data_IF_625995393267
#
_entry.id   IF_625995393267
#
_cell.length_a   1.000
_cell.length_b   1.000
_cell.length_c   1.000
_cell.angle_alpha   90.00
_cell.angle_beta   90.00
_cell.angle_gamma   90.00
#
_symmetry.space_group_name_H-M   'P 1'
#
loop_
_entity.id
_entity.type
_entity.pdbx_description
1 polymer ?
#
# COMPACT_ATOMS: atom_id res chain seq x y z
N UNK A 1 1.85 23.43 -9.96
CA UNK A 1 2.71 22.77 -8.64
C UNK A 1 2.37 23.67 -7.33
N UNK A 2 1.79 24.07 -6.71
CA UNK A 2 1.50 24.56 -5.38
C UNK A 2 1.75 23.32 -4.71
N UNK A 3 2.99 22.69 -3.98
CA UNK A 3 3.20 22.09 -2.99
C UNK A 3 2.65 22.36 -1.72
N UNK A 4 1.67 21.54 -1.02
CA UNK A 4 1.06 21.64 0.22
C UNK A 4 1.95 22.22 1.29
N UNK A 5 1.39 22.74 2.14
CA UNK A 5 1.93 23.37 3.60
C UNK A 5 2.58 21.85 4.42
N UNK A 6 3.61 21.68 4.33
CA UNK A 6 4.12 20.37 5.38
C UNK A 6 3.35 20.74 6.76
N UNK A 7 3.19 19.92 7.61
CA UNK A 7 2.65 20.04 8.82
C UNK A 7 4.12 19.25 9.08
N UNK A 8 5.50 20.22 10.44
CA UNK A 8 6.47 19.81 10.89
C UNK A 8 6.52 19.50 12.08
N UNK A 9 6.36 18.41 12.35
CA UNK A 9 6.26 18.03 14.46
C UNK A 9 7.15 18.37 14.72
N UNK A 10 8.64 19.43 14.05
CA UNK A 10 9.65 20.02 14.67
C UNK A 10 8.65 21.48 15.56
N UNK A 11 7.53 21.58 15.23
CA UNK A 11 6.82 22.70 15.23
C UNK A 11 7.62 24.37 15.18
N UNK A 12 8.41 23.89 14.14
CA UNK A 12 8.80 25.01 12.34
C UNK A 12 8.02 25.36 11.69
N UNK A 13 7.12 26.42 11.49
CA UNK A 13 7.00 26.12 10.07
C UNK A 13 7.67 26.55 9.32
N UNK A 14 8.65 25.84 7.70
CA UNK A 14 8.53 26.84 7.03
C UNK A 14 8.45 26.42 5.81
N UNK A 15 8.01 27.33 4.78
CA UNK A 15 7.93 26.46 3.36
C UNK A 15 9.15 26.32 3.16
N UNK A 16 9.50 25.52 2.62
CA UNK A 16 10.96 25.21 1.26
C UNK A 16 11.66 26.13 1.12
N UNK A 17 12.72 26.52 1.35
CA UNK A 17 13.04 27.69 0.92
C UNK A 17 13.72 27.15 -0.31
N UNK A 18 13.42 28.19 -1.43
CA UNK A 18 13.14 27.30 -2.67
C UNK A 18 14.88 27.63 -3.34
N UNK A 19 15.72 27.95 -2.24
CA UNK A 19 17.28 28.33 -2.82
C UNK A 19 18.16 27.24 -1.97
N UNK A 20 17.83 26.40 -1.15
CA UNK A 20 18.78 25.61 -0.59
C UNK A 20 18.75 24.01 -1.34
N UNK A 21 19.60 24.40 -2.23
CA UNK A 21 20.48 23.77 -3.25
C UNK A 21 21.93 22.71 -2.50
N UNK A 22 21.70 22.98 -1.28
CA UNK A 22 23.19 22.08 -0.26
C UNK A 22 22.69 20.67 -0.62
N UNK A 23 23.58 19.52 -1.05
CA UNK A 23 23.13 18.11 -1.01
C UNK A 23 23.21 17.92 0.36
N UNK A 24 22.00 17.74 0.58
CA UNK A 24 22.19 16.60 2.20
C UNK A 24 20.83 16.96 2.89
N UNK A 25 20.88 15.47 3.45
CA UNK A 25 19.46 15.43 4.30
C UNK A 25 19.45 16.39 5.30
N UNK A 26 18.51 17.41 5.88
CA UNK A 26 18.55 18.48 7.13
C UNK A 26 18.36 17.38 8.33
N UNK A 27 18.92 17.96 9.04
CA UNK A 27 18.71 17.22 10.97
C UNK A 27 17.08 16.91 10.92
N UNK A 28 16.57 17.82 10.37
CA UNK A 28 15.03 18.03 10.49
C UNK A 28 14.46 17.01 9.80
N UNK A 29 14.56 16.89 8.47
CA UNK A 29 14.65 15.81 7.92
C UNK A 29 14.48 14.19 8.49
N UNK A 30 15.66 13.99 8.94
CA UNK A 30 16.24 13.01 9.58
C UNK A 30 15.55 12.72 10.54
N UNK A 31 14.56 13.66 11.87
CA UNK A 31 14.32 13.36 12.68
C UNK A 31 12.36 13.73 12.03
N UNK A 32 12.01 13.96 11.50
CA UNK A 32 10.65 13.54 10.56
C UNK A 32 10.89 12.25 9.81
N UNK A 33 11.69 12.11 9.28
CA UNK A 33 11.91 10.59 8.73
C UNK A 33 12.19 9.64 9.79
N UNK A 34 12.32 9.46 11.23
CA UNK A 34 12.50 8.74 12.46
C UNK A 34 11.17 8.58 13.15
N UNK A 35 10.61 9.84 13.00
CA UNK A 35 9.51 9.97 13.65
C UNK A 35 8.40 9.70 12.82
N UNK A 36 8.12 9.50 11.75
CA UNK A 36 7.29 8.56 10.73
C UNK A 36 7.49 7.15 10.92
N UNK A 37 9.19 7.04 10.86
CA UNK A 37 8.91 5.12 11.01
C UNK A 37 8.94 4.85 12.24
N UNK A 38 9.22 5.51 13.41
CA UNK A 38 8.20 5.08 14.60
C UNK A 38 7.04 4.78 14.85
N UNK A 39 6.05 6.07 14.21
CA UNK A 39 4.94 5.99 13.82
C UNK A 39 3.87 4.49 13.09
N UNK A 40 5.04 4.42 12.27
CA UNK A 40 4.80 3.25 11.34
C UNK A 40 5.01 1.81 12.40
N UNK A 41 6.23 1.79 12.92
CA UNK A 41 6.24 0.70 13.74
C UNK A 41 4.87 0.43 14.69
N UNK A 42 4.66 1.47 15.43
CA UNK A 42 3.57 1.21 16.91
C UNK A 42 2.12 1.06 16.18
N UNK A 43 2.26 1.34 14.79
CA UNK A 43 1.15 1.11 13.96
C UNK A 43 1.05 -0.64 13.08
N UNK A 44 1.93 -1.42 12.82
CA UNK A 44 2.03 -2.51 12.61
C UNK A 44 2.87 -3.52 13.63
N UNK A 45 3.34 -3.11 14.62
CA UNK A 45 3.80 -4.24 16.27
C UNK A 45 2.79 -3.56 16.94
N UNK A 46 1.87 -2.83 17.57
CA UNK A 46 0.82 -2.26 18.14
C UNK A 46 2.40 -1.54 19.62
N UNK A 47 1.42 -1.78 20.95
CA UNK A 47 2.06 -0.65 21.84
C UNK A 47 3.65 -1.25 22.48
N UNK A 48 4.69 -0.53 22.27
CA UNK A 48 6.37 -0.98 22.20
C UNK A 48 6.98 -0.34 23.13
N UNK A 49 7.76 -0.88 23.51
CA UNK A 49 8.98 -0.02 25.12
C UNK A 49 9.94 0.72 24.39
N UNK A 50 10.53 1.16 24.78
CA UNK A 50 12.06 2.16 24.28
C UNK A 50 13.03 1.10 23.98
N UNK A 51 12.95 -0.17 24.55
CA UNK A 51 14.34 -0.96 23.97
C UNK A 51 13.71 -1.63 22.87
N UNK A 52 12.45 -2.28 22.53
CA UNK A 52 11.87 -2.62 21.68
C UNK A 52 11.91 -1.47 20.36
N UNK A 53 11.76 -0.80 20.26
CA UNK A 53 11.91 0.80 19.16
C UNK A 53 13.25 0.78 18.97
N UNK A 54 14.04 0.49 19.63
CA UNK A 54 15.66 0.85 19.48
C UNK A 54 15.91 -0.70 18.73
N UNK A 55 15.73 -1.45 19.33
CA UNK A 55 15.54 -2.81 18.49
C UNK A 55 15.37 -2.42 16.97
N UNK A 56 13.99 -2.44 16.84
CA UNK A 56 13.45 -2.21 15.57
C UNK A 56 13.96 -1.36 14.63
N UNK A 57 14.42 0.30 15.22
CA UNK A 57 15.24 1.27 14.71
C UNK A 57 16.64 1.28 14.16
N UNK A 58 16.96 0.40 14.55
CA UNK A 58 18.58 0.74 15.04
C UNK A 58 19.79 1.61 15.88
N UNK A 59 18.46 2.54 16.50
CA UNK A 59 19.25 3.85 17.28
C UNK A 59 18.91 3.56 18.58
N UNK A 60 19.73 4.21 18.74
CA UNK A 60 20.16 4.24 20.61
C UNK A 60 18.83 4.91 21.71
N UNK A 61 18.60 4.43 22.67
CA UNK A 61 17.48 4.40 23.81
C UNK A 61 16.77 6.26 23.77
N UNK A 62 18.36 6.86 23.91
CA UNK A 62 18.40 8.81 23.92
C UNK A 62 17.66 9.17 22.86
N UNK A 63 18.18 8.32 21.95
CA UNK A 63 17.58 9.13 20.30
C UNK A 63 15.91 8.71 20.29
N UNK A 64 15.50 7.58 20.98
CA UNK A 64 14.11 7.12 20.57
C UNK A 64 13.27 7.62 21.79
N UNK A 65 13.98 7.70 22.98
CA UNK A 65 13.41 8.85 24.13
C UNK A 65 12.94 10.06 23.22
N UNK A 66 13.66 11.13 22.84
CA UNK A 66 13.41 12.42 22.32
C UNK A 66 12.39 12.18 21.17
N UNK A 67 12.24 11.07 20.19
CA UNK A 67 11.34 11.02 19.23
C UNK A 67 9.83 10.97 19.62
N UNK A 68 10.19 9.81 20.89
CA UNK A 68 8.56 9.69 21.62
C UNK A 68 8.09 10.82 22.10
N UNK A 69 9.10 11.46 23.38
CA UNK A 69 8.52 12.81 23.33
C UNK A 69 8.34 13.80 22.20
N UNK A 70 8.66 14.09 21.44
CA UNK A 70 8.33 14.80 20.76
C UNK A 70 6.86 14.19 19.95
N UNK A 71 6.79 13.24 19.55
CA UNK A 71 5.25 12.57 19.53
C UNK A 71 3.95 12.65 20.39
N UNK A 72 4.58 12.69 21.75
CA UNK A 72 3.83 12.87 22.83
C UNK A 72 3.55 13.96 22.79
N UNK A 73 4.43 15.41 22.77
CA UNK A 73 3.77 16.71 22.56
C UNK A 73 2.80 17.02 21.64
N UNK A 74 3.20 16.35 20.90
CA UNK A 74 2.31 16.54 19.37
C UNK A 74 0.78 15.52 19.71
N UNK A 75 0.62 14.95 20.72
CA UNK A 75 -0.42 14.37 21.12
C UNK A 75 -0.42 12.87 20.21
N UNK A 76 0.46 12.86 19.67
CA UNK A 76 -0.02 11.12 18.90
C UNK A 76 0.15 10.05 19.21
N UNK A 77 1.04 10.26 20.17
CA UNK A 77 1.29 9.02 21.13
C UNK A 77 0.79 9.28 22.45
N UNK A 78 1.35 7.88 23.42
CA UNK A 78 0.84 7.95 24.81
C UNK A 78 1.53 7.07 25.53
N UNK A 79 2.14 6.93 26.65
CA UNK A 79 3.04 6.55 27.12
C UNK A 79 1.73 5.75 28.67
N UNK A 80 2.44 4.69 28.72
CA UNK A 80 1.72 3.84 29.73
C UNK A 80 2.55 2.93 30.87
N UNK A 81 2.68 2.52 32.05
CA UNK A 81 3.57 1.74 32.72
C UNK A 81 3.24 0.28 32.22
N UNK A 82 3.99 -0.68 31.99
CA UNK A 82 3.66 -2.28 31.90
C UNK A 82 4.20 -2.53 32.81
N UNK A 83 3.19 -3.51 33.36
CA UNK A 83 3.95 -4.43 34.59
C UNK A 83 4.08 -5.26 34.03
N UNK A 84 5.88 -5.77 34.16
CA UNK A 84 6.77 -6.55 33.99
C UNK A 84 6.60 -8.03 34.85
N UNK A 85 7.30 -8.51 34.60
CA UNK A 85 7.25 -10.02 36.01
C UNK A 85 8.68 -9.57 36.63
N UNK A 86 9.52 -9.02 36.55
CA UNK A 86 10.51 -8.05 37.12
C UNK A 86 10.18 -6.62 38.37
N UNK A 87 10.82 -6.45 39.24
CA UNK A 87 10.86 -5.15 39.77
C UNK A 87 10.59 -3.31 39.14
N UNK A 88 10.65 -4.50 37.82
CA UNK A 88 10.96 -3.22 36.54
C UNK A 88 9.73 -2.40 36.17
N UNK A 89 9.24 -1.19 36.22
CA UNK A 89 7.79 -0.55 35.14
C UNK A 89 8.83 -0.22 33.95
N UNK A 90 8.37 -0.69 32.87
CA UNK A 90 8.91 -0.38 31.55
C UNK A 90 7.79 0.92 31.28
N UNK A 91 7.96 1.49 30.62
CA UNK A 91 6.81 2.39 29.99
C UNK A 91 6.78 1.82 28.50
N UNK A 92 5.30 2.14 28.20
CA UNK A 92 4.82 1.31 26.75
C UNK A 92 4.25 2.47 26.00
N UNK A 93 5.10 2.44 25.03
CA UNK A 93 4.25 3.84 23.92
C UNK A 93 3.16 3.22 22.82
N UNK A 94 2.28 3.52 22.79
CA UNK A 94 0.66 3.78 21.95
C UNK A 94 0.28 4.83 21.15
N UNK A 95 0.03 4.66 19.69
CA UNK A 95 -0.40 5.65 19.22
C UNK A 95 -2.18 5.84 19.97
N UNK A 96 -2.34 6.98 20.17
CA UNK A 96 -3.28 7.97 20.09
C UNK A 96 -4.50 7.80 18.80
N UNK A 97 -5.20 6.51 18.71
CA UNK A 97 -5.88 6.26 17.41
C UNK A 97 -6.59 7.53 16.61
N UNK A 98 -7.45 8.34 17.76
CA UNK A 98 -8.27 9.43 17.73
C UNK A 98 -7.45 10.64 17.37
N UNK A 99 -6.20 10.93 17.40
CA UNK A 99 -5.24 11.85 17.45
C UNK A 99 -5.63 13.11 16.06
N UNK A 100 -5.67 11.81 15.20
CA UNK A 100 -5.55 12.08 13.73
C UNK A 100 -6.31 11.27 12.92
N UNK A 101 -7.08 11.64 11.56
CA UNK A 101 -7.40 10.57 10.57
C UNK A 101 -6.96 10.62 8.95
N UNK A 102 -7.31 9.69 8.24
CA UNK A 102 -7.21 10.07 6.85
C UNK A 102 -8.35 9.11 5.98
N UNK A 103 -8.21 9.57 4.72
CA UNK A 103 -9.20 9.25 3.57
C UNK A 103 -8.16 8.60 2.55
N UNK A 104 -8.83 7.23 2.48
CA UNK A 104 -8.41 7.31 0.54
C UNK A 104 -9.07 6.51 -0.22
N UNK A 105 -9.15 7.06 -1.43
CA UNK A 105 -9.91 6.93 -2.40
C UNK A 105 -8.97 5.56 -3.52
N UNK A 106 -9.55 4.77 -4.08
CA UNK A 106 -9.36 3.85 -5.27
C UNK A 106 -10.63 4.03 -6.16
N UNK A 107 -9.83 4.36 -6.86
CA UNK A 107 -10.29 4.58 -9.01
C UNK A 107 -10.21 3.67 -9.62
N UNK A 108 -11.22 3.08 -10.24
CA UNK A 108 -10.79 1.94 -11.22
C UNK A 108 -12.31 2.01 -11.98
N UNK A 109 -12.15 1.67 -13.24
CA UNK A 109 -13.44 1.08 -14.46
C UNK A 109 -14.74 1.33 -13.75
N UNK A 110 -15.01 -0.03 -12.62
CA UNK A 110 -16.02 -0.45 -12.21
C UNK A 110 -16.47 1.20 -11.55
N UNK A 111 -15.99 1.87 -10.98
CA UNK A 111 -16.45 2.90 -10.33
C UNK A 111 -15.00 3.19 -8.92
N UNK A 112 -15.52 3.15 -7.89
CA UNK A 112 -14.60 3.64 -6.68
C UNK A 112 -15.02 2.80 -5.46
N UNK A 113 -14.01 2.98 -4.33
CA UNK A 113 -14.14 2.95 -3.13
C UNK A 113 -13.58 3.84 -2.49
N UNK A 114 -14.32 4.76 -1.24
CA UNK A 114 -13.04 5.39 0.27
C UNK A 114 -13.54 4.54 1.11
N UNK A 115 -12.29 4.89 1.88
CA UNK A 115 -12.06 4.62 3.31
C UNK A 115 -11.31 5.69 4.17
N UNK A 116 -12.37 5.36 5.25
CA UNK A 116 -11.58 6.48 6.27
C UNK A 116 -10.85 5.44 7.26
N UNK A 117 -9.95 5.94 7.88
CA UNK A 117 -8.72 5.63 8.98
C UNK A 117 -8.43 6.33 9.54
N UNK A 118 -8.22 5.58 11.37
CA UNK A 118 -7.66 6.10 12.26
C UNK A 118 -5.91 6.36 12.32
N UNK A 119 -5.30 6.67 13.35
CA UNK A 119 -4.11 7.00 12.94
C UNK A 119 -3.38 5.64 13.48
N UNK A 120 -4.09 4.53 13.85
CA UNK A 120 -3.36 2.66 14.25
C UNK A 120 -4.28 2.08 12.86
N UNK A 121 -4.61 2.95 12.14
CA UNK A 121 -4.69 1.82 10.58
C UNK A 121 -6.06 1.42 10.76
N UNK A 122 -7.21 1.24 11.84
CA UNK A 122 -8.36 0.76 11.48
C UNK A 122 -9.43 1.55 11.21
N UNK A 123 -9.61 0.81 9.83
CA UNK A 123 -10.56 1.20 8.96
C UNK A 123 -12.28 1.58 9.70
N UNK A 124 -12.55 2.74 10.02
CA UNK A 124 -13.43 3.23 10.38
C UNK A 124 -15.14 3.47 9.88
N UNK A 125 -14.59 3.79 9.01
CA UNK A 125 -15.90 3.42 7.86
C UNK A 125 -15.37 3.09 6.54
N UNK A 126 -16.03 2.58 5.36
CA UNK A 126 -16.10 2.10 4.13
C UNK A 126 -17.03 2.15 3.23
N UNK A 127 -17.06 2.98 2.16
CA UNK A 127 -18.30 2.95 1.20
C UNK A 127 -17.33 2.81 -0.37
N UNK A 128 -18.33 2.36 -0.88
CA UNK A 128 -18.05 2.39 -2.64
C UNK A 128 -19.14 2.91 -3.65
N UNK A 129 -18.77 3.61 -4.33
CA UNK A 129 -19.35 4.24 -5.27
C UNK A 129 -19.31 4.57 -6.91
N UNK A 130 -20.15 4.59 -7.72
CA UNK A 130 -19.98 4.80 -9.18
C UNK A 130 -19.91 5.83 -9.62
N UNK A 131 -18.64 5.47 -10.60
CA UNK A 131 -18.06 6.70 -11.81
C UNK A 131 -17.61 7.70 -10.63
N UNK A 132 -16.80 9.03 -11.23
CA UNK A 132 -16.02 10.15 -10.97
C UNK A 132 -17.54 10.98 -10.02
N UNK A 133 -18.60 11.25 -10.33
CA UNK A 133 -19.88 11.98 -9.56
C UNK A 133 -20.20 11.56 -8.32
N UNK A 134 -19.68 10.02 -7.69
CA UNK A 134 -19.91 9.57 -6.57
C UNK A 134 -18.76 10.06 -5.96
N UNK A 135 -17.81 10.16 -5.94
CA UNK A 135 -16.83 10.90 -4.76
C UNK A 135 -16.86 11.60 -4.36
N UNK A 136 -17.52 12.61 -4.00
CA UNK A 136 -18.20 13.88 -3.48
C UNK A 136 -19.30 13.56 -2.51
N UNK A 137 -19.99 12.68 -2.78
CA UNK A 137 -21.03 12.17 -2.12
C UNK A 137 -20.73 11.06 -1.20
N UNK A 138 -19.83 10.16 -1.53
CA UNK A 138 -19.15 9.21 -0.77
C UNK A 138 -18.10 9.48 0.48
N UNK A 139 -17.23 10.53 0.39
CA UNK A 139 -16.45 11.20 0.71
C UNK A 139 -17.16 12.18 2.19
N UNK A 140 -18.29 12.84 1.91
CA UNK A 140 -18.71 13.87 2.91
C UNK A 140 -19.68 12.59 3.76
N UNK A 141 -20.24 11.58 2.75
CA UNK A 141 -21.17 10.80 4.10
C UNK A 141 -19.86 10.08 4.80
N UNK A 142 -18.87 9.57 4.37
CA UNK A 142 -18.13 9.00 5.33
C UNK A 142 -17.62 9.74 6.84
N UNK A 143 -16.89 11.17 5.76
CA UNK A 143 -17.00 12.04 7.12
C UNK A 143 -17.76 12.46 8.33
N UNK A 144 -18.89 12.46 7.31
CA UNK A 144 -20.06 12.63 8.23
C UNK A 144 -20.72 11.45 9.66
N UNK A 145 -20.90 10.55 8.63
CA UNK A 145 -20.76 9.14 9.59
C UNK A 145 -19.48 8.72 10.56
N UNK A 146 -18.70 9.29 10.85
CA UNK A 146 -17.15 8.81 11.79
C UNK A 146 -17.54 9.65 12.58
N UNK A 147 -18.31 10.68 12.57
CA UNK A 147 -18.08 11.20 13.94
C UNK A 147 -16.90 12.08 14.85
N UNK A 148 -15.86 11.96 13.82
CA UNK A 148 -14.05 11.97 14.74
C UNK A 148 -14.08 13.44 15.22
N UNK A 149 -13.28 13.81 16.15
CA UNK A 149 -12.81 15.12 17.00
C UNK A 149 -11.71 15.08 16.68
N UNK A 150 -10.92 14.08 16.25
CA UNK A 150 -9.17 14.44 15.75
C UNK A 150 -8.84 15.27 14.59
N UNK A 151 -7.83 15.59 13.96
CA UNK A 151 -7.40 16.37 12.66
C UNK A 151 -7.76 15.37 11.52
N UNK A 152 -8.23 15.58 10.33
CA UNK A 152 -8.04 14.83 9.06
C UNK A 152 -7.16 15.90 8.06
N UNK A 153 -6.00 14.29 8.31
CA UNK A 153 -4.38 15.29 7.76
C UNK A 153 -4.54 15.12 6.05
N UNK A 154 -5.79 14.54 5.25
CA UNK A 154 -5.76 14.79 3.59
C UNK A 154 -6.25 13.34 3.30
N UNK A 155 -6.30 13.18 1.71
CA UNK A 155 -6.81 11.77 0.95
C UNK A 155 -5.58 11.84 0.14
N UNK A 156 -5.76 10.49 0.08
CA UNK A 156 -4.83 9.57 -0.93
C UNK A 156 -5.42 9.42 -1.92
N UNK A 157 -5.41 9.53 -2.64
CA UNK A 157 -6.28 8.95 -4.69
C UNK A 157 -5.41 8.23 -5.22
N UNK A 158 -5.47 7.02 -5.08
CA UNK A 158 -5.29 5.87 -6.14
C UNK A 158 -5.96 5.20 -6.88
N UNK A 159 -4.86 5.47 -8.57
CA UNK A 159 -5.68 4.76 -9.27
C UNK A 159 -5.18 4.11 -10.40
N UNK A 160 -5.65 3.24 -11.30
CA UNK A 160 -4.70 2.85 -12.06
C UNK A 160 -4.24 3.47 -13.11
N UNK A 161 -2.84 2.95 -14.05
CA UNK A 161 -1.84 3.88 -14.73
C UNK A 161 -2.84 3.37 -16.25
N UNK A 162 -2.88 4.89 -16.39
CA UNK A 162 -3.80 5.47 -17.70
C UNK A 162 -5.26 5.49 -17.36
N UNK A 163 -5.64 5.38 -16.29
CA UNK A 163 -7.27 5.64 -16.23
C UNK A 163 -7.35 7.86 -16.07
N UNK A 164 -8.21 7.99 -16.92
CA UNK A 164 -8.63 9.52 -17.43
C UNK A 164 -8.97 9.94 -16.38
N UNK A 165 -8.43 10.89 -15.26
CA UNK A 165 -8.72 11.80 -14.35
C UNK A 165 -8.47 13.48 -14.26
N UNK A 166 -9.78 14.07 -14.34
CA UNK A 166 -9.18 14.92 -14.53
C UNK A 166 -8.67 15.30 -12.87
N UNK A 167 -7.37 15.74 -12.83
CA UNK A 167 -6.86 15.95 -11.70
C UNK A 167 -7.07 17.26 -11.10
N UNK A 168 -7.58 18.35 -11.55
CA UNK A 168 -8.03 19.61 -11.03
C UNK A 168 -9.27 19.54 -10.84
N UNK A 169 -10.11 19.28 -11.70
CA UNK A 169 -11.73 18.88 -10.76
C UNK A 169 -11.70 18.38 -10.02
N UNK A 170 -10.37 17.35 -9.26
CA UNK A 170 -11.22 16.48 -8.05
C UNK A 170 -9.84 17.69 -7.03
N UNK A 171 -8.84 18.03 -7.32
CA UNK A 171 -8.77 19.02 -6.89
C UNK A 171 -9.59 20.08 -5.73
N UNK A 172 -10.34 20.85 -7.45
CA UNK A 172 -10.77 22.25 -6.82
C UNK A 172 -12.13 22.11 -5.58
N UNK A 173 -12.53 20.23 -6.06
CA UNK A 173 -13.31 20.02 -5.43
C UNK A 173 -13.43 18.69 -4.20
N UNK A 174 -12.43 18.02 -3.76
CA UNK A 174 -12.23 18.11 -2.78
C UNK A 174 -11.74 18.30 -1.69
N UNK A 175 -10.09 19.37 -2.45
CA UNK A 175 -9.02 19.73 -1.30
C UNK A 175 -9.65 20.70 -0.48
N UNK A 176 -10.36 21.30 -0.49
CA UNK A 176 -11.14 21.99 0.69
C UNK A 176 -11.98 21.04 1.61
N UNK A 177 -12.75 20.00 1.30
CA UNK A 177 -13.39 19.39 2.49
C UNK A 177 -12.47 18.15 2.92
N UNK A 178 -11.24 17.80 2.37
CA UNK A 178 -10.42 17.08 2.86
C UNK A 178 -9.10 17.36 3.41
N UNK A 179 -8.88 18.53 3.01
CA UNK A 179 -7.41 18.73 2.66
C UNK A 179 -6.26 18.05 1.81
N UNK A 180 -5.19 18.09 1.99
CA UNK A 180 -4.24 17.99 1.08
C UNK A 180 -4.59 16.43 0.27
N UNK A 181 -4.43 16.32 -1.06
CA UNK A 181 -4.30 14.98 -1.61
C UNK A 181 -3.01 15.06 -2.04
N UNK A 182 -3.32 13.46 -2.21
CA UNK A 182 -2.15 12.77 -2.48
C UNK A 182 -2.24 11.71 -3.41
N UNK A 183 -1.83 12.01 -4.77
CA UNK A 183 -2.05 11.10 -6.10
C UNK A 183 -0.58 9.94 -5.88
N UNK A 184 -1.15 8.46 -6.54
CA UNK A 184 -0.55 7.42 -6.22
C UNK A 184 -0.86 6.75 -7.32
N UNK A 185 -0.11 5.80 -7.70
CA UNK A 185 -0.71 4.76 -8.80
C UNK A 185 -0.75 3.38 -7.98
N UNK A 186 -2.29 2.61 -7.87
CA UNK A 186 -2.72 1.62 -7.73
C UNK A 186 -1.41 1.08 -6.96
N UNK A 187 -0.82 0.63 -7.49
CA UNK A 187 0.57 -0.68 -7.17
C UNK A 187 1.18 -0.40 -6.23
N UNK A 188 1.69 1.26 -6.13
CA UNK A 188 2.51 1.85 -4.90
C UNK A 188 1.06 2.27 -3.73
N UNK A 189 0.15 2.25 -4.38
CA UNK A 189 -1.05 2.08 -2.66
C UNK A 189 -0.85 0.57 -2.32
N UNK A 190 -0.92 -0.34 -2.65
CA UNK A 190 -1.14 -1.70 -2.50
C UNK A 190 0.26 -2.38 -1.76
N UNK A 191 1.56 -1.30 -2.30
CA UNK A 191 2.56 -2.20 -1.85
C UNK A 191 2.33 -1.10 -0.14
N UNK A 192 2.16 -0.35 -0.08
CA UNK A 192 1.82 0.86 0.80
C UNK A 192 0.85 0.04 2.33
N UNK A 193 -0.33 -0.39 1.92
CA UNK A 193 -1.27 -1.27 2.43
C UNK A 193 -0.05 -2.88 3.14
N UNK A 194 0.11 -3.55 2.56
CA UNK A 194 0.95 -4.43 2.61
C UNK A 194 2.22 -3.90 3.62
N UNK A 195 2.99 -3.19 3.18
CA UNK A 195 3.75 -2.44 4.14
C UNK A 195 3.27 -2.37 5.14
N UNK A 196 2.48 -2.00 5.38
CA UNK A 196 2.11 -1.16 6.93
C UNK A 196 1.26 -1.95 7.66
N UNK A 197 0.25 -2.95 7.01
CA UNK A 197 -0.37 -3.20 7.43
C UNK A 197 -1.33 -4.38 7.58
N UNK A 198 -0.29 -5.53 6.53
CA UNK A 198 -0.34 -6.67 5.73
C UNK A 198 1.00 -7.52 5.88
N UNK A 199 1.66 -8.23 5.13
CA UNK A 199 2.36 -8.52 5.61
C UNK A 199 4.10 -8.44 5.83
N UNK A 200 4.08 -6.80 5.49
CA UNK A 200 4.86 -5.93 5.81
C UNK A 200 6.53 -6.06 5.03
N UNK A 201 7.25 -5.14 5.41
CA UNK A 201 8.94 -5.44 4.75
C UNK A 201 9.21 -6.87 4.90
N UNK A 202 9.50 -7.82 3.47
CA UNK A 202 10.28 -8.38 3.81
C UNK A 202 11.70 -7.97 3.53
N UNK A 203 12.26 -9.15 3.91
CA UNK A 203 13.58 -9.49 3.41
C UNK A 203 13.77 -9.42 1.81
N UNK A 204 14.65 -8.86 0.79
CA UNK A 204 14.70 -9.32 -0.42
C UNK A 204 13.81 -8.75 -1.40
N UNK A 205 12.74 -7.53 -0.63
CA UNK A 205 11.88 -6.32 -1.10
C UNK A 205 10.41 -7.53 -1.34
N UNK A 206 9.34 -6.94 -1.87
CA UNK A 206 7.68 -7.59 -2.37
C UNK A 206 7.71 -6.86 -3.74
N UNK A 207 6.90 -8.01 -4.14
CA UNK A 207 6.33 -7.81 -5.53
C UNK A 207 4.44 -8.30 -5.48
N UNK A 208 3.70 -6.89 -5.74
CA UNK A 208 2.60 -7.43 -5.96
C UNK A 208 1.94 -6.71 -7.21
N UNK A 209 1.24 -8.23 -7.94
CA UNK A 209 0.61 -8.20 -9.03
C UNK A 209 -0.91 -8.20 -8.86
N UNK A 210 -1.07 -6.88 -9.39
CA UNK A 210 -2.61 -6.40 -9.85
C UNK A 210 -3.08 -7.02 -10.91
N UNK A 211 -4.65 -7.61 -10.74
CA UNK A 211 -5.12 -8.61 -11.94
C UNK A 211 -6.63 -8.02 -11.71
N UNK A 212 -6.99 -6.24 -12.65
CA UNK A 212 -7.98 -6.17 -12.77
C UNK A 212 -8.64 -5.83 -14.38
N UNK A 213 -8.80 -4.70 -14.89
CA UNK A 213 -8.75 -4.39 -16.12
C UNK A 213 -7.52 -4.81 -17.13
N UNK A 214 -6.45 -4.46 -15.87
CA UNK A 214 -5.02 -4.66 -16.71
C UNK A 214 -4.35 -5.54 -15.90
N UNK A 215 -3.03 -6.08 -16.16
CA UNK A 215 -2.14 -6.47 -15.35
C UNK A 215 -0.86 -5.93 -15.25
N UNK A 216 -0.88 -5.80 -14.03
CA UNK A 216 0.41 -4.40 -13.68
C UNK A 216 1.06 -5.29 -11.80
N UNK A 217 2.00 -4.69 -11.77
CA UNK A 217 2.77 -4.97 -10.75
C UNK A 217 3.42 -3.79 -10.17
N UNK A 218 3.34 -3.61 -8.63
CA UNK A 218 4.27 -2.93 -8.06
C UNK A 218 5.20 -3.74 -7.52
N UNK A 219 6.51 -3.05 -7.45
CA UNK A 219 7.77 -3.42 -6.84
C UNK A 219 8.18 -2.53 -5.78
N UNK A 220 8.60 -3.58 -4.41
CA UNK A 220 9.10 -2.57 -3.25
C UNK A 220 10.37 -3.53 -2.89
N UNK A 221 11.73 -2.10 -3.81
CA UNK A 221 12.92 -2.46 -3.69
C UNK A 221 13.39 -1.65 -2.87
N UNK A 222 14.23 -2.25 -1.67
CA UNK A 222 15.59 -1.48 -0.92
C UNK A 222 14.34 -0.65 0.16
N UNK A 223 12.74 -1.02 0.68
CA UNK A 223 12.09 -0.44 1.52
C UNK A 223 11.32 0.70 0.74
N UNK A 224 11.23 0.60 -0.84
CA UNK A 224 11.09 1.76 -1.48
C UNK A 224 10.50 1.27 -2.68
N UNK A 225 8.63 1.82 -3.07
CA UNK A 225 8.38 1.75 -4.27
C UNK A 225 9.28 1.71 -5.51
N UNK A 226 9.34 0.80 -6.14
CA UNK A 226 10.33 0.92 -7.30
C UNK A 226 9.54 1.31 -8.46
N UNK A 227 9.72 2.99 -9.24
CA UNK A 227 8.67 3.12 -10.48
C UNK A 227 10.15 3.07 -12.01
N UNK A 228 10.74 2.66 -11.85
CA UNK A 228 12.16 2.96 -12.65
C UNK A 228 12.41 4.29 -13.06
N UNK A 229 13.11 4.47 -14.36
CA UNK A 229 13.28 5.58 -14.50
C UNK A 229 12.02 6.56 -15.29
N UNK A 230 11.12 5.88 -16.42
CA UNK A 230 10.15 6.28 -17.06
C UNK A 230 9.02 6.08 -15.91
N UNK A 231 8.52 5.65 -14.97
CA UNK A 231 7.82 5.33 -13.96
C UNK A 231 6.77 4.15 -14.84
N UNK A 232 7.34 3.48 -15.42
CA UNK A 232 6.77 2.03 -16.62
C UNK A 232 7.41 1.17 -15.81
N UNK A 233 7.75 0.75 -14.47
CA UNK A 233 8.33 -0.80 -13.63
C UNK A 233 7.07 -1.26 -13.76
N UNK A 234 6.72 -2.16 -13.99
CA UNK A 234 5.96 -3.35 -13.76
C UNK A 234 4.84 -3.41 -14.50
N UNK A 235 4.90 -2.58 -15.74
CA UNK A 235 3.62 -2.79 -16.68
C UNK A 235 4.03 -4.18 -17.01
N UNK A 236 3.77 -5.08 -16.83
CA UNK A 236 3.94 -6.25 -17.24
C UNK A 236 2.87 -6.95 -18.10
N UNK A 237 1.81 -6.59 -18.44
CA UNK A 237 0.35 -6.19 -18.76
C UNK A 237 0.51 -7.08 -20.16
N UNK A 238 1.34 -6.23 -20.94
CA UNK A 238 1.88 -6.30 -22.15
C UNK A 238 2.80 -7.45 -22.62
N UNK A 239 3.84 -8.10 -21.62
CA UNK A 239 4.07 -9.43 -22.16
C UNK A 239 4.09 -10.12 -22.46
N UNK A 240 4.70 -10.92 -23.61
CA UNK A 240 4.07 -12.19 -24.46
C UNK A 240 4.86 -12.77 -23.23
N UNK A 241 3.48 -13.99 -23.65
CA UNK A 241 4.30 -15.29 -22.89
C UNK A 241 4.69 -16.17 -24.76
N UNK A 242 5.97 -17.12 -23.64
CA UNK A 242 6.17 -18.11 -24.44
C UNK A 242 5.23 -19.14 -24.82
N UNK A 243 4.08 -19.04 -24.29
CA UNK A 243 3.25 -20.38 -24.55
C UNK A 243 2.24 -20.32 -25.62
N UNK A 244 2.20 -18.92 -26.30
CA UNK A 244 1.81 -18.98 -27.44
C UNK A 244 1.48 -17.23 -27.96
N UNK A 245 2.40 -16.39 -27.68
CA UNK A 245 2.62 -15.37 -27.92
C UNK A 245 1.06 -14.23 -26.90
N UNK A 246 0.46 -14.70 -26.71
CA UNK A 246 -0.64 -14.16 -25.96
C UNK A 246 0.08 -12.92 -25.13
N UNK A 247 -0.80 -11.97 -24.73
CA UNK A 247 0.02 -10.73 -23.58
C UNK A 247 -0.87 -11.31 -22.58
N UNK A 248 -0.59 -10.91 -20.66
CA UNK A 248 -1.47 -11.12 -20.03
C UNK A 248 -2.48 -10.27 -19.73
N UNK A 249 -2.57 -9.10 -20.76
CA UNK A 249 -3.64 -7.66 -20.63
C UNK A 249 -5.05 -9.23 -21.62
N UNK A 250 -4.42 -10.08 -22.28
CA UNK A 250 -5.62 -10.67 -23.53
C UNK A 250 -5.85 -11.58 -22.89
N UNK A 251 -4.87 -12.70 -21.99
CA UNK A 251 -6.02 -13.78 -21.28
C UNK A 251 -6.04 -13.67 -19.73
N UNK A 252 -5.40 -13.01 -18.59
CA UNK A 252 -4.90 -12.97 -17.82
C UNK A 252 -5.67 -11.87 -16.80
N UNK A 253 -7.13 -11.32 -17.51
CA UNK A 253 -7.93 -10.06 -16.83
C UNK A 253 -9.26 -10.46 -16.81
N UNK A 254 -9.99 -9.41 -15.94
CA UNK A 254 -11.29 -9.28 -14.98
C UNK A 254 -12.34 -9.64 -17.18
N UNK A 255 -11.87 -8.53 -17.95
CA UNK A 255 -12.72 -8.57 -19.17
C UNK A 255 -12.57 -9.95 -19.86
N UNK A 256 -11.07 -10.66 -20.04
CA UNK A 256 -11.01 -12.04 -20.44
C UNK A 256 -11.58 -12.93 -19.66
N UNK A 257 -11.79 -12.62 -18.57
CA UNK A 257 -12.63 -13.63 -17.38
C UNK A 257 -13.97 -13.50 -17.55
N UNK A 258 -14.46 -12.31 -17.78
CA UNK A 258 -15.83 -12.04 -18.26
C UNK A 258 -16.07 -12.85 -19.51
N UNK A 259 -15.58 -12.39 -20.42
CA UNK A 259 -15.68 -12.84 -21.89
C UNK A 259 -15.66 -14.44 -22.09
N UNK A 260 -14.94 -15.03 -21.21
CA UNK A 260 -14.86 -16.58 -21.54
C UNK A 260 -16.08 -17.21 -20.84
N UNK A 261 -16.74 -16.55 -19.44
CA UNK A 261 -17.73 -17.31 -18.91
C UNK A 261 -18.97 -16.63 -19.91
N UNK A 262 -19.20 -15.54 -20.80
CA UNK A 262 -19.93 -15.40 -21.64
C UNK A 262 -20.16 -16.41 -22.64
N UNK A 263 -19.28 -16.91 -22.47
CA UNK A 263 -19.32 -18.33 -23.78
C UNK A 263 -19.31 -19.51 -22.95
N UNK A 264 -18.85 -19.88 -21.49
CA UNK A 264 -18.54 -21.15 -20.98
C UNK A 264 -19.48 -20.76 -19.48
N UNK A 265 -20.89 -20.15 -19.25
CA UNK A 265 -21.26 -20.24 -17.79
C UNK A 265 -21.05 -21.06 -16.89
N UNK A 266 -20.29 -20.77 -16.04
CA UNK A 266 -19.98 -21.48 -14.92
C UNK A 266 -18.72 -22.09 -14.57
N UNK A 267 -18.19 -22.00 -16.06
CA UNK A 267 -16.74 -22.88 -16.08
C UNK A 267 -15.37 -22.07 -16.24
N UNK A 268 -14.86 -21.60 -15.41
CA UNK A 268 -13.89 -20.73 -14.97
C UNK A 268 -12.55 -21.58 -15.64
N UNK A 269 -12.37 -23.03 -15.01
CA UNK A 269 -11.68 -23.84 -14.95
C UNK A 269 -10.47 -23.95 -15.75
N UNK A 270 -11.01 -23.69 -17.58
CA UNK A 270 -10.32 -23.51 -18.74
C UNK A 270 -9.40 -22.22 -18.43
N UNK A 271 -10.45 -21.27 -18.44
CA UNK A 271 -9.90 -19.68 -18.37
C UNK A 271 -8.06 -19.75 -17.46
N UNK A 272 -8.97 -20.47 -16.09
CA UNK A 272 -7.97 -20.05 -15.04
C UNK A 272 -6.39 -21.21 -15.58
N UNK A 273 -6.43 -22.40 -16.28
CA UNK A 273 -5.58 -23.10 -16.68
C UNK A 273 -4.39 -21.75 -17.73
N UNK A 274 -5.30 -21.41 -18.91
CA UNK A 274 -4.82 -20.09 -19.11
C UNK A 274 -3.84 -19.45 -18.66
N UNK A 275 -4.98 -18.49 -17.28
CA UNK A 275 -4.40 -17.46 -17.31
C UNK A 275 -2.95 -17.38 -16.19
N UNK A 276 -3.21 -18.83 -15.75
CA UNK A 276 -1.75 -19.23 -14.27
C UNK A 276 -0.94 -20.13 -15.28
N UNK A 277 -0.57 -20.18 -16.36
CA UNK A 277 0.57 -20.95 -16.87
C UNK A 277 0.88 -19.11 -17.86
N UNK A 278 -0.25 -18.17 -18.17
CA UNK A 278 1.08 -17.23 -18.13
C UNK A 278 1.55 -15.77 -17.40
N UNK A 279 0.90 -16.30 -16.46
CA UNK A 279 1.03 -15.84 -14.86
C UNK A 279 2.24 -15.96 -14.53
N UNK A 280 2.95 -17.34 -14.48
CA UNK A 280 3.50 -18.47 -14.26
C UNK A 280 4.95 -18.13 -14.69
N UNK A 281 4.91 -17.88 -16.01
CA UNK A 281 6.27 -16.87 -16.95
C UNK A 281 6.87 -16.19 -16.37
N UNK A 282 5.97 -15.02 -16.05
CA UNK A 282 5.86 -13.77 -15.52
C UNK A 282 6.23 -13.98 -14.00
N UNK A 283 5.94 -14.84 -13.30
CA UNK A 283 6.06 -15.00 -11.77
C UNK A 283 7.88 -15.39 -11.91
N UNK A 284 8.16 -16.16 -13.31
CA UNK A 284 9.51 -17.08 -13.22
C UNK A 284 10.29 -16.13 -13.46
N UNK A 285 10.12 -14.44 -14.58
CA UNK A 285 10.86 -13.62 -15.08
C UNK A 285 11.04 -12.98 -13.67
N UNK A 286 10.10 -12.22 -13.38
CA UNK A 286 9.97 -11.72 -11.60
C UNK A 286 11.44 -12.32 -10.92
N UNK A 287 11.16 -13.61 -10.79
CA UNK A 287 11.95 -14.25 -9.57
C UNK A 287 13.11 -14.29 -10.21
N UNK A 288 13.57 -14.49 -11.42
CA UNK A 288 14.62 -14.12 -11.91
C UNK A 288 16.07 -12.78 -11.57
N UNK A 289 14.94 -11.83 -12.16
CA UNK A 289 15.36 -10.17 -11.91
C UNK A 289 15.39 -9.95 -11.26
N UNK A 290 14.58 -9.95 -9.99
CA UNK A 290 14.05 -9.31 -9.19
C UNK A 290 14.37 -10.12 -7.38
N UNK A 291 14.32 -10.86 -8.05
CA UNK A 291 14.06 -12.18 -6.42
C UNK A 291 13.92 -11.78 -5.23
N UNK A 292 12.49 -11.37 -5.21
CA UNK A 292 11.95 -10.80 -3.93
C UNK A 292 11.27 -12.14 -3.06
N UNK A 293 11.58 -11.16 -2.34
CA UNK A 293 11.69 -11.85 -0.83
C UNK A 293 9.93 -12.93 -0.82
N UNK A 294 8.80 -11.96 -1.46
CA UNK A 294 7.72 -12.46 -1.56
C UNK A 294 7.06 -12.03 -2.68
N UNK A 295 5.60 -12.61 -3.42
CA UNK A 295 5.39 -12.22 -4.44
C UNK A 295 3.60 -12.30 -4.18
N UNK A 296 2.87 -11.22 -4.10
CA UNK A 296 1.27 -11.15 -3.69
C UNK A 296 0.69 -11.27 -4.92
N UNK A 297 -0.81 -11.56 -5.18
CA UNK A 297 -1.68 -11.16 -6.20
C UNK A 297 -2.46 -10.72 -5.31
N UNK A 298 -3.63 -10.09 -6.45
CA UNK A 298 -4.70 -9.21 -5.99
C UNK A 298 -5.29 -8.33 -6.80
N UNK A 299 -6.41 -8.53 -6.39
CA UNK A 299 -7.36 -7.35 -8.08
C UNK A 299 -9.27 -7.73 -7.92
N UNK A 300 -9.39 -7.39 -8.65
CA UNK A 300 -10.90 -7.52 -9.24
C UNK A 300 -11.56 -8.93 -9.43
N UNK A 301 -10.43 -9.66 -9.58
CA UNK A 301 -11.28 -11.38 -9.76
C UNK A 301 -11.68 -11.74 -8.74
N UNK A 302 -12.86 -12.49 -9.08
CA UNK A 302 -13.65 -13.10 -8.25
C UNK A 302 -12.34 -13.74 -7.12
N UNK A 303 -12.82 -14.23 -5.35
CA UNK A 303 -12.20 -14.66 -4.59
C UNK A 303 -11.43 -16.25 -4.55
N UNK A 304 -12.57 -17.11 -5.07
CA UNK A 304 -12.22 -18.61 -5.70
C UNK A 304 -11.55 -18.76 -7.15
N UNK A 305 -11.63 -17.72 -7.69
CA UNK A 305 -10.59 -17.19 -9.08
C UNK A 305 -9.38 -17.26 -8.78
N UNK A 306 -9.24 -16.41 -7.69
CA UNK A 306 -7.63 -16.47 -7.07
C UNK A 306 -7.24 -17.33 -6.47
N UNK A 307 -7.87 -18.24 -6.08
CA UNK A 307 -7.47 -18.99 -5.10
C UNK A 307 -7.14 -20.54 -5.91
N UNK A 308 -8.24 -20.45 -7.39
CA UNK A 308 -7.68 -21.67 -8.46
C UNK A 308 -6.50 -21.17 -8.85
N UNK A 309 -6.32 -20.36 -9.28
CA UNK A 309 -4.91 -19.53 -10.15
C UNK A 309 -3.44 -19.90 -8.82
N UNK A 310 -3.66 -19.43 -7.83
CA UNK A 310 -2.61 -19.60 -7.07
C UNK A 310 -2.20 -20.53 -6.68
N UNK A 311 -2.96 -21.57 -6.26
CA UNK A 311 -3.04 -23.15 -6.16
C UNK A 311 -2.56 -23.88 -7.62
N UNK A 312 -2.91 -23.42 -9.11
CA UNK A 312 -2.14 -23.93 -10.04
C UNK A 312 -0.79 -23.29 -10.18
N UNK A 313 -0.36 -21.85 -9.97
CA UNK A 313 0.96 -21.52 -10.04
C UNK A 313 1.71 -22.47 -9.09
N UNK A 314 1.44 -22.87 -7.91
CA UNK A 314 1.79 -23.15 -6.91
C UNK A 314 2.47 -25.04 -7.36
N UNK A 315 1.43 -25.72 -8.01
CA UNK A 315 1.67 -26.83 -8.69
C UNK A 315 2.73 -26.56 -9.74
N UNK A 316 2.75 -25.85 -10.42
CA UNK A 316 3.31 -25.55 -11.71
C UNK A 316 4.80 -24.81 -11.15
N UNK A 317 5.02 -24.02 -10.44
CA UNK A 317 6.30 -24.48 -9.46
C UNK A 317 6.63 -25.39 -9.13
N UNK A 318 6.35 -26.27 -8.36
CA UNK A 318 6.76 -27.95 -7.72
C UNK A 318 6.79 -28.77 -8.78
N UNK A 319 6.29 -28.67 -9.74
CA UNK A 319 6.48 -29.92 -11.20
C UNK A 319 8.08 -28.89 -11.65
N UNK A 320 8.07 -27.77 -11.52
CA UNK A 320 9.77 -27.31 -12.57
C UNK A 320 10.61 -27.41 -11.50
N UNK A 321 10.09 -27.67 -10.53
CA UNK A 321 11.55 -28.11 -9.17
C UNK A 321 12.17 -29.00 -9.05
N UNK A 322 11.21 -30.45 -9.98
CA UNK A 322 11.39 -32.00 -9.74
C UNK A 322 12.30 -31.87 -10.75
N UNK A 323 11.71 -31.12 -12.32
CA UNK A 323 12.57 -31.72 -13.46
C UNK A 323 13.27 -30.57 -14.17
N UNK A 324 13.70 -29.77 -13.69
CA UNK A 324 14.93 -29.00 -14.84
C UNK A 324 16.01 -28.00 -13.78
N UNK A 325 15.39 -27.69 -12.26
CA UNK A 325 16.67 -26.98 -11.51
C UNK A 325 15.88 -26.90 -10.34
N UNK A 326 16.56 -27.12 -9.02
CA UNK A 326 16.16 -26.87 -8.17
C UNK A 326 16.24 -25.90 -7.82
N UNK A 327 15.05 -24.49 -7.74
CA UNK A 327 14.76 -23.41 -7.49
C UNK A 327 14.09 -22.83 -6.32
N UNK A 328 14.73 -23.16 -5.40
CA UNK A 328 14.06 -22.77 -3.86
C UNK A 328 13.78 -21.24 -3.87
N UNK A 329 14.78 -20.98 -4.41
CA UNK A 329 14.40 -19.08 -4.45
C UNK A 329 13.21 -18.43 -4.88
N UNK A 330 12.33 -19.14 -5.69
CA UNK A 330 11.32 -18.79 -6.10
C UNK A 330 10.32 -18.72 -5.15
N UNK A 331 9.79 -17.61 -4.58
CA UNK A 331 9.16 -17.90 -3.67
C UNK A 331 7.22 -18.10 -4.03
N UNK A 332 6.51 -18.47 -3.23
CA UNK A 332 5.38 -18.84 -3.32
C UNK A 332 4.46 -17.81 -4.14
N UNK A 333 3.66 -17.42 -4.69
CA UNK A 333 2.92 -16.66 -4.97
C UNK A 333 2.18 -17.17 -4.15
N UNK A 334 1.51 -15.93 -3.44
CA UNK A 334 0.20 -15.89 -2.38
C UNK A 334 -0.66 -15.03 -2.95
N UNK A 335 -1.77 -14.74 -1.72
CA UNK A 335 -3.31 -13.92 -1.89
C UNK A 335 -2.57 -12.48 -1.27
N UNK A 336 -3.18 -11.39 -1.51
CA UNK A 336 -2.66 -9.91 -0.98
C UNK A 336 -4.06 -10.26 0.31
N UNK A 337 -3.11 -9.59 1.21
CA UNK A 337 -3.69 -9.15 2.85
C UNK A 337 -5.06 -8.74 2.72
N UNK A 338 -5.29 -7.67 1.39
CA UNK A 338 -6.34 -7.12 1.79
C UNK A 338 -7.51 -6.97 0.23
N UNK A 339 -8.16 -7.33 0.47
CA UNK A 339 -9.71 -7.32 -0.68
C UNK A 339 -9.36 -6.17 -1.67
N UNK A 340 -9.26 -6.65 -3.40
CA UNK A 340 -8.65 -5.30 -4.23
C UNK A 340 -7.42 -4.89 -3.98
N UNK A 341 -6.35 -5.74 -3.72
CA UNK A 341 -5.36 -5.74 -3.51
C UNK A 341 -5.06 -4.43 -2.14
N UNK A 342 -5.68 -4.52 -1.54
CA UNK A 342 -5.59 -3.01 -0.52
C UNK A 342 -5.36 -1.84 -0.80
N UNK A 343 -5.90 -1.23 -1.75
CA UNK A 343 -5.86 -0.34 -2.55
C UNK A 343 -5.65 1.11 -2.11
N UNK A 344 -7.41 1.31 -1.47
CA UNK A 344 -7.97 2.15 -1.00
C UNK A 344 -7.33 2.32 0.57
N UNK A 345 -6.85 1.36 1.36
CA UNK A 345 -6.39 1.37 2.23
C UNK A 345 -4.49 1.76 2.32
N UNK A 346 -4.34 1.55 1.03
CA UNK A 346 -2.68 1.74 1.01
C UNK A 346 -2.82 3.63 0.41
N UNK A 347 -3.64 4.07 -0.03
CA UNK A 347 -4.17 5.15 -0.33
C UNK A 347 -4.58 5.89 0.97
N UNK A 348 -5.08 5.37 1.84
CA UNK A 348 -5.35 6.47 3.05
C UNK A 348 -3.99 6.12 4.19
N UNK A 349 -3.32 5.26 3.67
CA UNK A 349 -1.62 5.24 4.66
C UNK A 349 -1.00 6.34 3.84
N UNK A 350 -1.43 7.40 2.71
CA UNK A 350 -0.15 8.14 1.97
C UNK A 350 -0.63 9.05 3.18
N UNK A 351 -1.74 10.18 3.25
CA UNK A 351 -1.68 11.27 4.09
C UNK A 351 -0.99 10.96 5.58
N UNK A 352 -0.74 10.09 6.19
CA UNK A 352 -0.39 9.97 7.89
C UNK A 352 1.41 9.97 7.26
N UNK A 353 2.44 9.08 6.30
CA UNK A 353 3.35 9.56 5.57
C UNK A 353 4.38 10.43 5.13
N UNK A 354 3.01 11.52 4.89
CA UNK A 354 3.32 12.42 4.09
C UNK A 354 3.37 13.85 5.12
N UNK A 355 2.19 14.11 6.01
CA UNK A 355 2.16 15.34 6.74
C UNK A 355 2.72 14.88 8.09
N UNK A 356 3.14 13.79 8.67
CA UNK A 356 3.17 13.40 10.33
C UNK A 356 5.22 13.31 9.99
#
# INVERSE_FOLDING_TARGET
>A
MKTGRRLSVSGASKGRDRNDDRPGISPVDIADHNSRTALGLLRRFGPLTRQELSRHLGLTEPAITGIMRRLADAGLVSGQKRPTTAHYTAVEFSLRADAAYSLGIRLGADGGETVMMDLAGKILQQRAFTGPEGINDAVLHIRGAAGTSGKLLGCGIALATGFPLDRRAIEDTLEREVGPLFFLDDTEAAINAERMLGIGDREGGLVIIIVDETVRAGLLIGGRPFRGFHGLAGQIGDMCSGVDGASLNDVATLPSLKKHLAAHPGEPDAWVAIAARHLHEMVLAISGFIAPGAILIGGALPDDVFEAIIARLSRERDDKIRDLVIAPWIPSVRRASFPRAGVAVGAALRPFSETL
#
